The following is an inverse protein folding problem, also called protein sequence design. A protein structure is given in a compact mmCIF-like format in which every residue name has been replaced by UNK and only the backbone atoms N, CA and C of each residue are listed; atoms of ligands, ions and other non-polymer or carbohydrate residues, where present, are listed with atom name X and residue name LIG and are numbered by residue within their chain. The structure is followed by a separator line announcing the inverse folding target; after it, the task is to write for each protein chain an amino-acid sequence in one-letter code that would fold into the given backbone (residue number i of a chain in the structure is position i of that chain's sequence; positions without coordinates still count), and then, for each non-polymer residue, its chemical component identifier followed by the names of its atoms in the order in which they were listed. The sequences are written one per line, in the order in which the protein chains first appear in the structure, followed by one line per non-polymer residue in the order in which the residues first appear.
data_IF_141625435823
#
_entry.id   IF_141625435823
#
_cell.length_a   1.000
_cell.length_b   1.000
_cell.length_c   1.000
_cell.angle_alpha   90.00
_cell.angle_beta   90.00
_cell.angle_gamma   90.00
#
_symmetry.space_group_name_H-M   'P 1'
#
loop_
_entity.id
_entity.type
_entity.pdbx_description
1 polymer ?
#
# COMPACT_ATOMS: atom_id res chain seq x y z
N UNK A 1 2.27 -0.38 5.52
CA UNK A 1 1.27 -0.85 5.01
C UNK A 1 0.26 -1.95 5.71
N UNK A 2 0.36 -3.16 5.37
CA UNK A 2 -0.36 -4.81 6.01
C UNK A 2 -1.45 -4.27 7.43
N UNK A 3 -0.57 -3.67 8.74
CA UNK A 3 -0.69 -3.88 9.51
C UNK A 3 -1.76 -2.43 9.64
N UNK A 4 -1.36 -1.45 8.75
CA UNK A 4 -2.36 0.07 8.93
C UNK A 4 -3.84 -0.42 8.13
N UNK A 5 -4.11 -1.85 7.27
CA UNK A 5 -5.01 -2.59 6.78
C UNK A 5 -6.24 -2.71 8.09
N UNK A 6 -5.04 -3.46 8.83
CA UNK A 6 -6.07 -4.32 9.92
C UNK A 6 -6.70 -3.00 10.74
N UNK A 7 -5.65 -1.90 11.38
CA UNK A 7 -6.37 -1.04 11.85
C UNK A 7 -7.78 -0.54 10.94
N UNK A 8 -7.30 0.22 10.01
CA UNK A 8 -8.64 0.24 9.39
C UNK A 8 -10.02 -0.48 9.20
N UNK A 9 -9.96 -1.69 8.76
CA UNK A 9 -11.01 -2.80 8.88
C UNK A 9 -11.39 -2.91 10.22
N UNK A 10 -10.55 -2.95 11.40
CA UNK A 10 -11.03 -2.09 12.53
C UNK A 10 -12.05 -1.54 13.18
N UNK A 11 -11.42 0.05 12.55
CA UNK A 11 -11.92 0.93 12.39
C UNK A 11 -13.07 1.37 11.64
N UNK A 12 -13.01 0.64 10.17
CA UNK A 12 -14.43 0.62 10.15
C UNK A 12 -16.42 0.39 10.82
N UNK A 13 -15.57 -0.77 11.90
CA UNK A 13 -16.70 -1.22 12.86
C UNK A 13 -16.88 0.17 13.52
N UNK A 14 -16.34 1.07 13.50
CA UNK A 14 -16.57 1.91 14.49
C UNK A 14 -17.39 3.23 13.24
N UNK A 15 -16.84 3.77 12.26
CA UNK A 15 -17.36 4.43 11.27
C UNK A 15 -17.62 4.32 10.18
N UNK A 16 -18.71 3.98 10.24
CA UNK A 16 -19.72 3.48 9.28
C UNK A 16 -19.10 4.43 7.51
N UNK A 17 -18.90 5.74 7.21
CA UNK A 17 -18.60 6.25 6.56
C UNK A 17 -16.71 6.15 5.97
N UNK A 18 -16.20 5.06 6.66
CA UNK A 18 -14.96 5.15 6.65
C UNK A 18 -14.55 4.21 5.39
N UNK A 19 -13.98 4.41 4.45
CA UNK A 19 -13.77 3.82 3.20
C UNK A 19 -12.07 3.65 2.93
N UNK A 20 -12.09 2.28 2.40
CA UNK A 20 -10.67 1.33 2.33
C UNK A 20 -10.32 1.24 1.18
N UNK A 21 -9.35 1.63 0.63
CA UNK A 21 -8.96 1.12 -0.85
C UNK A 21 -7.19 0.29 -0.67
N UNK A 22 -7.27 -0.57 -1.41
CA UNK A 22 -5.56 -0.80 -1.63
C UNK A 22 -5.07 -1.02 -2.75
N UNK A 23 -4.33 0.50 -3.31
CA UNK A 23 -3.59 0.50 -3.95
C UNK A 23 -2.39 -0.39 -5.05
N UNK A 24 -2.10 -1.49 -5.86
CA UNK A 24 -0.50 -1.89 -5.62
C UNK A 24 -0.30 -1.24 -7.13
N UNK A 25 1.64 -1.37 -7.11
CA UNK A 25 2.24 -1.19 -8.05
C UNK A 25 1.92 -1.69 -9.24
N UNK A 26 1.48 -3.29 -9.24
CA UNK A 26 1.26 -3.90 -10.62
C UNK A 26 0.70 -5.36 -9.81
N UNK A 27 0.22 -5.60 -11.06
CA UNK A 27 -0.38 -7.55 -10.87
C UNK A 27 1.04 -8.27 -10.35
N UNK A 28 -0.27 -9.33 -9.85
CA UNK A 28 1.33 -10.71 -8.93
C UNK A 28 2.24 -9.83 -8.00
N UNK A 29 2.15 -8.85 -7.29
CA UNK A 29 3.03 -8.08 -7.09
C UNK A 29 3.28 -8.61 -5.04
N UNK A 30 2.21 -9.64 -5.11
CA UNK A 30 2.26 -11.00 -4.04
C UNK A 30 2.91 -12.39 -4.31
N UNK A 31 3.10 -12.77 -5.41
CA UNK A 31 3.89 -14.01 -5.75
C UNK A 31 4.78 -14.58 -5.45
N UNK A 32 5.67 -14.00 -5.07
CA UNK A 32 7.21 -14.10 -4.39
C UNK A 32 7.26 -14.52 -2.60
N UNK A 33 5.49 -14.12 -2.30
CA UNK A 33 5.56 -13.68 -0.69
C UNK A 33 5.26 -15.71 -0.50
N UNK A 34 5.58 -15.60 1.19
CA UNK A 34 5.12 -16.82 1.73
C UNK A 34 3.96 -16.97 1.84
N UNK A 35 2.86 -18.10 2.53
CA UNK A 35 1.71 -19.01 2.37
C UNK A 35 0.79 -17.57 2.95
N UNK A 36 2.08 -17.14 4.47
CA UNK A 36 1.15 -17.07 5.89
C UNK A 36 0.96 -14.74 4.84
N UNK A 37 1.36 -14.63 4.19
CA UNK A 37 1.59 -12.88 3.95
C UNK A 37 0.65 -12.80 2.91
N UNK A 38 0.99 -13.85 1.98
CA UNK A 38 -0.49 -14.24 0.83
C UNK A 38 -1.61 -14.26 1.46
N UNK A 39 -2.10 -15.12 2.57
CA UNK A 39 -3.37 -15.41 3.37
C UNK A 39 -3.42 -13.97 4.25
N UNK A 40 -2.83 -13.33 4.45
CA UNK A 40 -2.99 -11.97 5.68
C UNK A 40 -3.46 -10.64 4.15
N UNK A 41 -2.49 -10.76 3.36
CA UNK A 41 -3.03 -10.00 1.99
C UNK A 41 -4.48 -10.45 1.39
N UNK A 42 -4.52 -11.68 1.05
CA UNK A 42 -5.93 -12.28 0.55
C UNK A 42 -6.93 -11.89 1.67
N UNK A 43 -6.93 -11.48 3.06
CA UNK A 43 -8.05 -11.24 3.58
C UNK A 43 -8.03 -9.79 4.10
N UNK A 44 -7.06 -9.16 3.86
CA UNK A 44 -7.20 -7.68 3.87
C UNK A 44 -8.00 -7.42 2.36
N UNK A 45 -7.85 -7.79 1.15
CA UNK A 45 -8.35 -7.40 -0.34
C UNK A 45 -10.11 -7.36 -0.14
N UNK A 46 -10.29 -8.39 0.41
CA UNK A 46 -11.39 -8.80 0.98
C UNK A 46 -12.45 -7.65 1.73
N UNK A 47 -11.67 -6.85 2.50
CA UNK A 47 -12.73 -5.70 3.07
C UNK A 47 -12.34 -4.93 2.59
N UNK A 48 -11.40 -4.44 1.62
CA UNK A 48 -11.68 -3.08 1.00
C UNK A 48 -12.47 -2.79 0.09
N UNK A 49 -13.51 -1.88 0.18
CA UNK A 49 -13.96 -1.04 -0.77
C UNK A 49 -13.65 -1.04 -2.72
N UNK A 50 -12.07 -0.92 -2.35
CA UNK A 50 -11.48 -0.74 -3.73
C UNK A 50 -10.20 -1.35 -3.60
N UNK A 51 -10.09 -2.15 -5.05
CA UNK A 51 -8.59 -2.65 -4.97
C UNK A 51 -8.45 -2.36 -6.37
N UNK A 52 -7.28 -1.92 -7.20
CA UNK A 52 -6.66 -1.65 -8.19
C UNK A 52 -5.01 -1.53 -8.42
N UNK A 53 -5.12 -2.40 -9.05
CA UNK A 53 -3.26 -1.87 -9.89
C UNK A 53 -2.78 -0.56 -10.55
N UNK A 54 -2.17 0.39 -10.37
CA UNK A 54 -1.63 1.15 -11.40
C UNK A 54 -1.68 0.61 -13.01
N UNK A 55 -0.81 -0.19 -12.32
CA UNK A 55 -0.36 -0.98 -13.68
C UNK A 55 -0.72 -2.44 -13.93
N UNK A 56 -1.49 -2.97 -14.91
CA UNK A 56 -2.44 -3.58 -15.10
C UNK A 56 -1.48 -4.81 -15.76
N UNK A 57 -0.51 -5.04 -15.71
CA UNK A 57 0.73 -5.83 -16.26
C UNK A 57 1.82 -6.70 -14.55
N UNK A 58 2.43 -7.75 -15.12
CA UNK A 58 3.29 -8.32 -14.32
C UNK A 58 4.24 -6.82 -13.87
N UNK A 59 5.35 -7.32 -12.98
CA UNK A 59 6.74 -6.67 -12.62
C UNK A 59 7.37 -6.56 -14.02
N UNK A 60 7.72 -5.39 -14.50
CA UNK A 60 8.89 -5.03 -15.26
C UNK A 60 9.49 -4.64 -15.30
N UNK A 61 9.51 -3.72 -14.02
CA UNK A 61 10.54 -2.80 -13.49
C UNK A 61 10.67 -2.10 -12.36
N UNK A 62 11.74 -1.53 -11.62
CA UNK A 62 11.79 -0.49 -10.59
C UNK A 62 11.23 0.74 -10.59
N UNK A 63 10.46 0.59 -11.70
CA UNK A 63 10.01 2.57 -12.26
C UNK A 63 8.53 2.12 -12.40
N UNK A 64 8.09 0.89 -11.66
CA UNK A 64 6.43 0.72 -11.56
C UNK A 64 6.59 1.18 -9.98
N UNK A 65 7.22 0.91 -9.08
CA UNK A 65 7.29 1.66 -7.63
C UNK A 65 7.43 2.63 -7.55
N UNK A 66 8.34 3.81 -8.20
CA UNK A 66 8.43 5.17 -8.06
C UNK A 66 7.03 5.15 -8.41
N UNK A 67 6.61 5.47 -9.76
CA UNK A 67 5.54 5.77 -10.18
C UNK A 67 4.07 5.57 -9.27
N UNK A 68 4.29 4.19 -8.62
CA UNK A 68 3.01 4.10 -7.83
C UNK A 68 3.09 4.72 -6.27
N UNK A 69 4.42 5.38 -6.02
CA UNK A 69 4.46 6.44 -5.25
C UNK A 69 4.58 7.61 -5.21
N UNK A 70 4.35 8.01 -6.97
CA UNK A 70 4.00 9.58 -7.08
C UNK A 70 2.76 9.71 -7.30
N UNK A 71 1.93 7.97 -8.08
CA UNK A 71 0.78 8.35 -7.48
C UNK A 71 0.06 8.23 -6.59
N UNK A 72 0.48 8.06 -5.69
CA UNK A 72 -0.38 7.41 -4.10
C UNK A 72 -0.25 9.82 -3.63
N UNK A 73 0.84 9.81 -3.73
CA UNK A 73 1.21 11.56 -3.32
C UNK A 73 0.29 12.38 -4.16
N UNK A 74 0.28 12.14 -5.30
CA UNK A 74 -0.56 13.14 -6.43
C UNK A 74 -1.90 13.29 -6.01
N UNK A 75 -2.18 11.75 -5.44
CA UNK A 75 -3.59 11.34 -5.19
C UNK A 75 -4.45 11.38 -3.46
N UNK A 76 -3.73 11.66 -2.64
CA UNK A 76 -4.06 12.04 -1.30
C UNK A 76 -3.62 13.35 -0.64
N UNK A 77 -4.11 13.68 0.18
CA UNK A 77 -4.20 14.98 0.83
C UNK A 77 -2.91 15.00 1.60
N UNK A 78 -3.20 13.45 2.44
CA UNK A 78 -2.25 13.97 3.72
C UNK A 78 -1.04 12.42 3.11
N UNK A 79 -0.52 12.13 3.75
CA UNK A 79 0.20 10.13 4.21
C UNK A 79 0.80 10.96 5.88
N UNK A 80 0.90 9.46 5.87
CA UNK A 80 0.93 9.52 7.74
C UNK A 80 2.36 8.21 7.55
N UNK A 81 3.61 8.24 7.58
CA UNK A 81 4.54 7.27 7.72
C UNK A 81 5.44 7.27 9.02
N UNK A 82 5.07 6.02 9.03
CA UNK A 82 5.91 5.08 10.03
C UNK A 82 7.01 4.84 9.66
N UNK A 83 8.26 6.04 10.03
CA UNK A 83 9.36 5.41 9.65
C UNK A 83 10.97 5.36 10.81
N UNK A 84 11.74 5.03 10.83
CA UNK A 84 13.18 4.84 11.33
C UNK A 84 14.01 5.41 10.61
N UNK A 85 14.37 7.31 11.19
CA UNK A 85 15.71 7.51 11.00
C UNK A 85 16.90 7.00 10.86
N UNK A 86 17.12 5.84 12.32
CA UNK A 86 18.45 5.55 12.16
C UNK A 86 18.54 3.97 11.82
N UNK A 87 17.17 3.56 11.49
CA UNK A 87 17.29 2.12 10.84
C UNK A 87 16.77 2.42 9.17
N UNK A 88 17.26 2.86 8.07
CA UNK A 88 16.75 3.13 6.93
C UNK A 88 16.26 1.81 6.66
N UNK A 89 15.52 1.72 5.74
CA UNK A 89 15.13 1.18 4.77
C UNK A 89 14.37 1.56 3.31
N UNK A 90 13.56 0.38 2.90
CA UNK A 90 12.78 0.81 1.17
C UNK A 90 11.97 1.74 1.61
N UNK A 91 11.18 2.33 2.77
CA UNK A 91 10.28 3.40 2.73
C UNK A 91 10.90 4.51 2.30
N UNK A 92 12.37 4.74 2.47
CA UNK A 92 13.04 5.77 2.38
C UNK A 92 13.33 6.67 1.04
N UNK A 93 12.98 5.64 0.23
CA UNK A 93 12.46 6.37 -1.26
C UNK A 93 11.32 7.32 -1.27
N UNK A 94 10.06 6.60 -0.57
CA UNK A 94 8.81 7.69 -0.41
C UNK A 94 8.95 8.68 0.48
N UNK A 95 9.41 8.36 1.40
CA UNK A 95 10.00 9.89 2.07
C UNK A 95 10.51 10.93 1.48
N UNK A 96 11.48 10.33 0.43
CA UNK A 96 12.16 11.11 -0.30
C UNK A 96 11.78 12.50 -0.72
N UNK A 97 10.27 11.50 -2.16
CA UNK A 97 9.54 11.91 -2.86
C UNK A 97 8.18 12.80 -1.68
N UNK A 98 7.83 12.70 -0.50
CA UNK A 98 7.48 13.42 0.28
C UNK A 98 7.87 14.77 0.65
N UNK A 99 8.93 14.45 1.01
CA UNK A 99 9.54 15.71 1.73
C UNK A 99 10.05 16.12 1.31
N UNK A 100 10.87 16.22 0.10
CA UNK A 100 11.74 16.67 -0.52
C UNK A 100 11.38 17.39 -1.90
#
# INVERSE_FOLDING_TARGET
ELWTAEVVIELQRTYDSLKFAVITPFQGHTEKWNEHNQSKYANIIKHADYVDSIFHTSYQGPFQFKQADQFMLEHSDQTLLIYDEEQEASPKFFKQMLVD
#
